data_IF_532691999836
#
_entry.id   IF_532691999836
#
_cell.length_a   1.000
_cell.length_b   1.000
_cell.length_c   1.000
_cell.angle_alpha   90.00
_cell.angle_beta   90.00
_cell.angle_gamma   90.00
#
_symmetry.space_group_name_H-M   'P 1'
#
loop_
_entity.id
_entity.type
_entity.pdbx_description
1 polymer ?
#
# COMPACT_ATOMS: atom_id res chain seq x y z
N UNK A 1 26.02 -81.37 21.54
CA UNK A 1 25.68 -79.98 21.13
C UNK A 1 25.81 -78.49 21.83
N UNK A 2 27.13 -78.21 21.11
CA UNK A 2 27.32 -76.56 21.68
C UNK A 2 26.88 -75.52 21.71
N UNK A 3 26.07 -75.23 22.72
CA UNK A 3 25.11 -74.31 22.82
C UNK A 3 25.93 -72.63 22.72
N UNK A 4 27.11 -72.70 22.54
CA UNK A 4 28.47 -71.26 22.78
C UNK A 4 27.93 -70.62 21.88
N UNK A 5 27.60 -71.45 20.33
CA UNK A 5 27.88 -70.31 18.90
C UNK A 5 26.37 -69.61 18.78
N UNK A 6 25.57 -69.87 19.82
CA UNK A 6 23.69 -69.03 19.28
C UNK A 6 24.40 -67.68 20.45
N UNK A 7 25.01 -67.32 21.35
CA UNK A 7 24.97 -66.73 22.35
C UNK A 7 25.71 -65.48 21.68
N UNK A 8 26.82 -65.59 20.64
CA UNK A 8 27.73 -65.11 20.09
C UNK A 8 26.87 -63.96 19.28
N UNK A 9 25.85 -64.79 17.98
CA UNK A 9 25.06 -64.27 17.36
C UNK A 9 23.85 -63.23 17.76
N UNK A 10 23.22 -63.52 19.21
CA UNK A 10 22.28 -62.29 19.76
C UNK A 10 22.82 -61.50 20.08
N UNK A 11 24.52 -61.39 20.63
CA UNK A 11 25.38 -60.14 20.52
C UNK A 11 25.38 -59.04 19.69
N UNK A 12 25.50 -59.62 18.40
CA UNK A 12 26.17 -58.73 17.33
C UNK A 12 24.53 -58.39 16.62
N UNK A 13 23.18 -59.21 16.80
CA UNK A 13 22.07 -58.53 17.12
C UNK A 13 21.74 -57.00 17.73
N UNK A 14 22.01 -57.12 18.75
CA UNK A 14 21.14 -56.31 19.76
C UNK A 14 22.41 -54.79 19.30
N UNK A 15 23.47 -55.25 19.27
CA UNK A 15 24.32 -54.20 18.88
C UNK A 15 24.19 -53.34 18.03
N UNK A 16 23.43 -53.93 17.03
CA UNK A 16 22.97 -53.74 14.99
C UNK A 16 21.47 -53.07 15.43
N UNK A 17 20.87 -53.09 16.40
CA UNK A 17 19.09 -52.60 16.50
C UNK A 17 19.85 -51.23 17.67
N UNK A 18 20.77 -51.40 18.36
CA UNK A 18 20.79 -50.53 19.27
C UNK A 18 21.51 -49.34 18.62
N UNK A 19 22.90 -49.73 17.53
CA UNK A 19 22.90 -48.71 16.75
C UNK A 19 22.25 -48.24 15.82
N UNK A 20 21.10 -48.68 15.25
CA UNK A 20 19.88 -48.09 14.36
C UNK A 20 19.27 -47.32 14.79
N UNK A 21 18.96 -47.79 16.05
CA UNK A 21 18.17 -46.65 17.37
C UNK A 21 18.77 -45.41 17.48
N UNK A 22 19.59 -45.37 17.73
CA UNK A 22 20.82 -44.74 17.83
C UNK A 22 21.07 -43.43 17.06
N UNK A 23 21.25 -44.24 15.12
CA UNK A 23 21.29 -43.30 14.11
C UNK A 23 19.91 -42.68 13.80
N UNK A 24 18.92 -43.53 14.02
CA UNK A 24 18.01 -43.28 13.81
C UNK A 24 16.99 -41.61 14.77
N UNK A 25 17.68 -41.84 15.73
CA UNK A 25 17.17 -41.18 16.69
C UNK A 25 18.37 -39.23 15.88
N UNK A 26 19.58 -39.86 16.06
CA UNK A 26 20.59 -38.48 15.15
C UNK A 26 19.75 -37.76 14.01
N UNK A 27 19.31 -38.50 13.18
CA UNK A 27 18.62 -38.21 11.98
C UNK A 27 16.67 -37.36 12.29
N UNK A 28 16.51 -37.91 13.58
CA UNK A 28 15.61 -37.06 13.83
C UNK A 28 15.78 -36.09 14.39
N UNK A 29 16.75 -35.53 15.11
CA UNK A 29 17.63 -34.58 15.98
C UNK A 29 17.45 -33.38 14.71
N UNK A 30 18.79 -34.26 13.77
CA UNK A 30 19.34 -33.42 12.43
C UNK A 30 18.09 -32.58 12.06
N UNK A 31 17.45 -33.21 11.69
CA UNK A 31 16.33 -33.10 10.71
C UNK A 31 14.94 -31.93 11.37
N UNK A 32 14.84 -31.89 12.96
CA UNK A 32 14.37 -30.99 13.64
C UNK A 32 15.02 -29.96 13.84
N UNK A 33 16.22 -29.72 14.32
CA UNK A 33 17.42 -28.47 14.25
C UNK A 33 17.37 -28.34 12.64
N UNK A 34 17.59 -28.45 11.19
CA UNK A 34 17.00 -28.13 10.33
C UNK A 34 16.04 -27.50 10.08
N UNK A 35 14.73 -27.63 10.27
CA UNK A 35 13.52 -27.25 10.53
C UNK A 35 13.53 -26.11 11.13
N UNK A 36 14.18 -26.21 12.27
CA UNK A 36 14.12 -24.83 13.22
C UNK A 36 14.60 -23.86 13.15
N UNK A 37 15.84 -24.48 12.34
CA UNK A 37 17.10 -23.34 11.80
C UNK A 37 15.94 -22.41 10.71
N UNK A 38 15.87 -22.95 9.69
CA UNK A 38 14.84 -22.22 8.69
C UNK A 38 13.83 -21.33 9.04
N UNK A 39 13.17 -21.95 10.20
CA UNK A 39 11.88 -21.02 10.54
C UNK A 39 12.61 -20.07 11.15
N UNK A 40 13.37 -20.04 11.96
CA UNK A 40 14.45 -18.69 12.43
C UNK A 40 14.77 -18.21 11.31
N UNK A 41 15.53 -18.55 10.60
CA UNK A 41 15.82 -17.59 9.04
C UNK A 41 14.84 -16.84 8.87
N UNK A 42 13.77 -17.01 8.58
CA UNK A 42 12.59 -16.89 7.65
C UNK A 42 12.17 -15.89 8.79
N UNK A 43 11.83 -15.81 9.89
CA UNK A 43 11.52 -15.15 11.01
C UNK A 43 12.39 -13.62 11.11
N UNK A 44 13.80 -13.88 10.80
CA UNK A 44 15.05 -13.20 11.16
C UNK A 44 14.77 -12.41 9.82
N UNK A 45 14.86 -12.78 8.62
CA UNK A 45 14.48 -12.10 7.40
C UNK A 45 12.92 -11.58 7.08
N UNK A 46 11.88 -11.69 7.67
CA UNK A 46 10.71 -11.08 7.82
C UNK A 46 10.62 -9.88 8.67
N UNK A 47 11.65 -10.02 9.74
CA UNK A 47 11.62 -8.92 10.66
C UNK A 47 12.79 -7.76 10.27
N UNK A 48 13.60 -8.53 9.66
CA UNK A 48 14.22 -7.47 9.39
C UNK A 48 13.66 -6.49 7.52
N UNK A 49 12.95 -7.06 6.82
CA UNK A 49 11.97 -6.61 5.59
C UNK A 49 11.04 -5.71 6.31
N UNK A 50 10.45 -6.08 7.70
CA UNK A 50 9.62 -5.03 8.04
C UNK A 50 10.18 -3.58 8.73
N UNK A 51 11.37 -3.99 9.24
CA UNK A 51 12.44 -2.68 9.63
C UNK A 51 12.44 -1.74 8.24
N UNK A 52 12.86 -2.79 7.23
CA UNK A 52 13.62 -1.96 6.25
C UNK A 52 12.10 -0.84 5.26
N UNK A 53 11.28 -1.60 5.54
CA UNK A 53 9.80 -1.09 4.70
C UNK A 53 9.22 -0.03 5.77
N UNK A 54 9.55 -0.31 7.42
CA UNK A 54 9.43 0.96 8.38
C UNK A 54 10.35 2.20 8.14
N UNK A 55 11.32 1.76 7.45
CA UNK A 55 12.25 3.16 7.35
C UNK A 55 12.12 3.72 5.85
N UNK A 56 11.32 2.59 4.82
CA UNK A 56 11.26 2.93 4.00
C UNK A 56 10.07 3.92 3.53
N UNK A 57 9.23 3.51 4.06
CA UNK A 57 8.16 4.82 4.77
C UNK A 57 8.22 6.05 5.11
N UNK A 58 9.28 5.81 6.53
CA UNK A 58 9.68 7.82 6.50
C UNK A 58 10.06 8.04 5.32
N UNK A 59 11.20 8.21 4.84
CA UNK A 59 11.55 8.64 3.65
C UNK A 59 10.79 9.10 2.78
N UNK A 60 11.58 10.28 2.36
CA UNK A 60 10.60 11.38 1.89
C UNK A 60 11.42 10.98 0.24
N UNK A 61 10.41 10.48 -0.82
CA UNK A 61 9.76 11.06 -2.16
C UNK A 61 11.18 10.11 -2.76
N UNK A 62 12.35 9.27 -2.24
CA UNK A 62 12.79 8.46 -2.91
C UNK A 62 12.71 7.20 -3.26
N UNK A 63 13.22 6.59 -4.61
CA UNK A 63 13.16 5.32 -4.88
C UNK A 63 14.47 4.73 -4.40
N UNK A 64 14.68 3.89 -3.53
CA UNK A 64 15.38 2.77 -3.47
C UNK A 64 15.49 1.09 -3.61
N UNK A 65 16.68 0.59 -4.09
CA UNK A 65 16.22 -0.59 -4.39
C UNK A 65 16.88 -1.28 -2.86
N UNK A 66 16.19 -2.57 -2.78
CA UNK A 66 15.96 -3.48 -1.70
C UNK A 66 16.35 -4.85 -1.97
N UNK A 67 16.95 -5.34 -1.65
CA UNK A 67 17.67 -6.84 -1.76
C UNK A 67 16.00 -7.80 -1.56
N UNK A 68 15.81 -8.70 -2.57
CA UNK A 68 14.56 -10.03 -1.94
C UNK A 68 15.47 -11.28 -1.63
N UNK A 69 14.99 -11.70 -0.77
CA UNK A 69 15.32 -12.93 0.02
C UNK A 69 14.99 -14.23 -1.60
N UNK A 70 15.87 -15.03 -1.78
CA UNK A 70 15.88 -16.13 -2.89
C UNK A 70 14.47 -16.57 -3.08
N UNK A 71 13.84 -16.64 -1.75
CA UNK A 71 12.65 -17.06 -1.40
C UNK A 71 11.32 -16.58 -2.10
N UNK A 72 11.43 -14.81 -2.26
CA UNK A 72 10.47 -13.83 -2.66
C UNK A 72 9.71 -13.75 -1.62
N UNK A 73 8.94 -12.55 -1.67
CA UNK A 73 7.44 -11.81 -0.68
C UNK A 73 6.23 -11.95 -1.62
N UNK A 74 5.47 -12.65 -0.69
CA UNK A 74 3.96 -12.32 -1.27
C UNK A 74 3.37 -11.28 -0.03
N UNK A 75 2.79 -10.78 -0.95
CA UNK A 75 1.76 -9.72 -0.23
C UNK A 75 0.21 -9.99 -0.32
N UNK A 76 -0.53 -10.29 0.74
CA UNK A 76 -1.78 -10.08 0.74
C UNK A 76 -2.63 -9.55 1.55
N UNK A 77 -3.68 -8.98 1.00
CA UNK A 77 -4.84 -7.93 1.91
C UNK A 77 -6.22 -9.11 1.70
N UNK A 78 -6.95 -9.39 3.19
CA UNK A 78 -8.24 -9.51 3.21
C UNK A 78 -9.12 -8.48 3.18
N UNK A 79 -10.56 -8.59 2.87
CA UNK A 79 -11.54 -7.96 2.95
C UNK A 79 -11.68 -7.39 3.91
N UNK A 80 -11.60 -7.83 5.33
CA UNK A 80 -11.12 -6.95 6.35
C UNK A 80 -9.99 -6.25 6.87
N UNK A 81 -9.08 -5.75 5.65
CA UNK A 81 -8.47 -4.75 5.82
C UNK A 81 -7.17 -5.56 6.87
N UNK A 82 -7.08 -6.72 6.98
CA UNK A 82 -5.72 -7.54 7.74
C UNK A 82 -5.10 -7.65 6.37
N UNK A 83 -4.10 -7.11 6.58
CA UNK A 83 -3.07 -6.63 5.45
C UNK A 83 -1.10 -7.20 5.77
N UNK A 84 -0.68 -8.29 5.36
CA UNK A 84 0.58 -8.76 5.87
C UNK A 84 1.22 -9.55 4.36
N UNK A 85 2.75 -9.62 5.06
CA UNK A 85 3.50 -10.32 3.92
C UNK A 85 3.79 -11.51 4.55
N UNK A 86 4.27 -12.14 3.80
CA UNK A 86 4.77 -13.68 3.61
C UNK A 86 6.17 -14.11 2.99
N UNK A 87 7.05 -14.52 3.82
CA UNK A 87 8.55 -14.87 3.20
C UNK A 87 8.58 -16.54 3.69
N UNK A 88 8.22 -17.61 2.68
CA UNK A 88 8.13 -19.06 3.10
C UNK A 88 6.66 -18.94 4.07
N UNK A 89 7.05 -19.60 5.30
CA UNK A 89 5.87 -19.67 6.53
C UNK A 89 6.19 -18.70 6.97
N UNK A 90 7.40 -17.75 7.24
CA UNK A 90 6.71 -16.49 8.32
C UNK A 90 6.01 -15.38 7.71
N UNK A 91 5.06 -14.73 8.09
CA UNK A 91 4.12 -14.21 8.30
C UNK A 91 4.66 -13.05 9.54
N UNK A 92 3.87 -11.54 8.33
CA UNK A 92 4.17 -10.18 9.26
C UNK A 92 3.10 -9.18 8.70
N UNK A 93 2.58 -8.92 9.74
CA UNK A 93 1.34 -7.60 9.19
C UNK A 93 1.62 -6.43 9.16
N UNK A 94 1.69 -5.79 8.19
CA UNK A 94 2.37 -4.43 8.28
C UNK A 94 1.42 -3.10 9.26
N UNK A 95 0.17 -3.69 8.94
CA UNK A 95 -0.04 -2.96 10.68
C UNK A 95 -0.98 -1.84 9.56
N UNK A 96 -0.65 -0.51 10.71
CA UNK A 96 -1.24 0.52 10.05
C UNK A 96 -0.36 1.20 8.97
N UNK A 97 0.71 0.49 8.37
CA UNK A 97 1.37 1.03 6.58
C UNK A 97 0.54 1.10 6.08
N UNK A 98 0.62 1.97 5.29
CA UNK A 98 -0.20 2.22 3.70
C UNK A 98 1.09 1.42 2.69
N UNK A 99 0.95 0.36 2.37
CA UNK A 99 1.90 -0.63 1.22
C UNK A 99 1.26 -1.20 0.26
N UNK A 100 1.49 -0.71 -1.15
CA UNK A 100 0.60 -1.16 -2.36
C UNK A 100 1.98 -2.23 -2.88
N UNK A 101 1.72 -2.98 -3.10
CA UNK A 101 2.32 -4.18 -4.18
C UNK A 101 2.09 -5.04 -4.64
N UNK A 102 2.91 -5.55 -5.90
CA UNK A 102 1.81 -6.97 -6.24
C UNK A 102 1.86 -8.58 -5.38
N UNK A 103 0.79 -9.50 -5.72
CA UNK A 103 1.06 -10.46 -5.26
C UNK A 103 2.48 -11.42 -4.93
N UNK A 104 3.21 -10.91 -5.04
CA UNK A 104 4.58 -11.65 -5.00
C UNK A 104 5.16 -11.54 -6.23
N UNK A 105 6.70 -10.80 -5.19
CA UNK A 105 8.02 -10.56 -5.33
C UNK A 105 9.44 -11.21 -5.77
N UNK A 106 9.34 -12.13 -6.48
CA UNK A 106 10.83 -13.09 -6.36
C UNK A 106 11.72 -12.41 -7.73
N UNK A 107 13.07 -12.68 -7.18
CA UNK A 107 14.26 -12.46 -8.24
C UNK A 107 14.37 -11.17 -8.06
N UNK A 108 15.59 -10.90 -8.84
CA UNK A 108 16.52 -9.54 -8.54
C UNK A 108 15.88 -8.28 -7.56
N UNK A 109 16.30 -7.20 -7.58
CA UNK A 109 15.94 -5.95 -6.14
C UNK A 109 14.73 -5.71 -6.13
N UNK A 110 13.86 -5.05 -5.51
CA UNK A 110 13.11 -4.34 -5.52
C UNK A 110 13.08 -2.87 -5.49
N UNK A 111 12.31 -2.31 -6.06
CA UNK A 111 12.49 -1.13 -6.00
C UNK A 111 11.19 -0.24 -5.35
N UNK A 112 11.56 0.15 -4.28
CA UNK A 112 10.55 0.35 -2.77
C UNK A 112 10.51 1.95 -3.16
N UNK A 113 9.57 2.74 -3.55
CA UNK A 113 8.80 4.70 -3.48
C UNK A 113 8.22 4.34 -2.24
N UNK A 114 8.70 6.06 -1.75
CA UNK A 114 7.87 6.43 -1.09
C UNK A 114 7.45 8.03 -1.43
N UNK A 115 5.78 8.13 -0.89
CA UNK A 115 5.11 9.10 -1.95
C UNK A 115 4.40 9.93 -0.65
N UNK A 116 4.07 11.07 -0.21
CA UNK A 116 3.76 11.41 0.89
C UNK A 116 2.06 12.07 -0.10
N UNK A 117 1.07 11.76 1.27
CA UNK A 117 -0.68 11.55 1.17
C UNK A 117 -0.43 12.86 2.02
N UNK A 118 -0.67 14.22 1.12
CA UNK A 118 -1.36 15.26 1.98
C UNK A 118 -2.97 15.94 1.92
N UNK A 119 -3.51 16.35 2.80
CA UNK A 119 -4.60 16.59 2.74
C UNK A 119 -5.40 17.44 4.15
N UNK A 120 -5.09 18.27 4.16
CA UNK A 120 -3.83 19.70 3.30
C UNK A 120 -2.85 19.31 3.98
N UNK A 121 -2.22 18.98 4.91
CA UNK A 121 -1.20 18.75 5.75
C UNK A 121 -0.82 17.03 5.67
N UNK A 122 1.00 16.78 5.66
CA UNK A 122 0.34 15.27 5.84
C UNK A 122 -0.22 14.10 6.65
N UNK A 123 0.07 13.61 6.14
CA UNK A 123 -0.87 12.31 6.89
C UNK A 123 0.10 11.05 7.33
N UNK A 124 0.70 10.86 5.81
CA UNK A 124 1.71 9.61 6.01
C UNK A 124 1.82 9.65 4.51
N UNK A 125 3.16 8.34 4.37
CA UNK A 125 3.75 8.23 3.18
C UNK A 125 2.81 6.68 2.88
N UNK A 126 2.65 6.62 1.56
CA UNK A 126 2.37 5.56 0.68
C UNK A 126 3.49 5.06 -0.05
N UNK A 127 3.76 3.27 0.32
CA UNK A 127 4.93 2.90 -0.21
C UNK A 127 4.57 1.94 -0.90
N UNK A 128 5.02 2.37 -1.97
CA UNK A 128 5.20 1.21 -3.15
C UNK A 128 6.38 0.62 -3.59
N UNK A 129 5.94 -0.74 -3.74
CA UNK A 129 7.25 -1.74 -4.09
C UNK A 129 6.71 -2.53 -5.58
N UNK A 130 7.83 -2.83 -6.34
CA UNK A 130 8.02 -3.52 -7.27
C UNK A 130 9.11 -3.97 -7.55
N UNK A 131 9.14 -4.89 -8.88
CA UNK A 131 10.75 -5.43 -8.99
C UNK A 131 10.47 -5.29 -10.49
N UNK A 132 11.50 -5.41 -11.57
CA UNK A 132 11.60 -4.99 -12.96
C UNK A 132 11.24 -6.42 -13.78
N UNK A 133 10.81 -7.35 -12.61
CA UNK A 133 10.11 -8.68 -13.65
C UNK A 133 8.54 -8.16 -13.92
N UNK A 134 8.20 -6.94 -13.50
CA UNK A 134 6.31 -6.59 -13.55
C UNK A 134 6.64 -5.68 -14.79
N UNK A 135 5.75 -5.75 -15.55
CA UNK A 135 5.91 -4.75 -16.62
C UNK A 135 4.44 -3.72 -16.85
N UNK A 136 4.61 -2.75 -16.90
CA UNK A 136 3.59 -1.47 -16.69
C UNK A 136 3.69 -0.80 -18.18
N UNK A 137 2.07 -0.88 -18.29
CA UNK A 137 2.00 0.04 -19.54
C UNK A 137 0.87 0.98 -19.71
N UNK A 138 1.55 2.13 -19.63
CA UNK A 138 0.29 3.42 -19.45
C UNK A 138 -0.16 3.26 -20.57
N UNK A 139 -1.53 3.12 -20.65
CA UNK A 139 -2.05 3.25 -22.01
C UNK A 139 -2.84 4.42 -22.07
N UNK A 140 -3.17 5.26 -23.15
CA UNK A 140 -3.46 6.81 -23.62
C UNK A 140 -3.89 6.57 -24.64
N UNK A 141 -4.75 8.14 -25.31
CA UNK A 141 -5.12 8.39 -26.26
C UNK A 141 -4.77 10.01 -26.68
N UNK A 142 -3.93 9.95 -28.09
CA UNK A 142 -3.28 11.26 -28.05
C UNK A 142 -3.72 12.30 -28.03
N UNK A 143 -5.40 12.59 -28.26
CA UNK A 143 -6.27 14.05 -28.19
C UNK A 143 -7.32 14.19 -26.81
N UNK A 144 -6.86 13.17 -25.90
CA UNK A 144 -8.02 13.60 -24.95
C UNK A 144 -6.99 14.21 -23.24
N UNK A 145 -7.88 14.25 -22.72
CA UNK A 145 -7.53 14.38 -21.16
C UNK A 145 -6.29 13.19 -20.81
N UNK A 146 -6.48 12.33 -21.33
CA UNK A 146 -5.73 10.86 -20.98
C UNK A 146 -4.24 11.65 -20.99
N UNK A 147 -3.83 12.11 -21.99
CA UNK A 147 -2.19 12.57 -22.01
C UNK A 147 -1.80 13.77 -21.31
N UNK A 148 -2.80 14.52 -20.87
CA UNK A 148 -2.55 15.35 -19.45
C UNK A 148 -2.15 14.84 -18.24
N UNK A 149 -3.39 13.33 -17.99
CA UNK A 149 -2.75 12.35 -16.63
C UNK A 149 -1.64 11.99 -16.89
N UNK A 150 -1.26 11.09 -18.29
CA UNK A 150 -0.13 10.74 -17.89
C UNK A 150 0.51 11.71 -18.42
N UNK A 151 0.87 12.67 -18.77
CA UNK A 151 2.46 13.72 -18.12
C UNK A 151 2.39 13.99 -16.75
N UNK A 152 1.01 13.53 -16.34
CA UNK A 152 1.05 14.11 -14.76
C UNK A 152 2.17 12.96 -13.96
N UNK A 153 1.68 11.85 -14.19
CA UNK A 153 2.14 10.77 -14.11
C UNK A 153 3.51 9.82 -14.24
N UNK A 154 4.17 10.48 -15.57
CA UNK A 154 5.35 10.17 -15.81
C UNK A 154 6.16 11.37 -14.76
N UNK A 155 5.66 12.48 -14.65
CA UNK A 155 6.80 13.13 -13.68
C UNK A 155 6.54 12.81 -12.33
N UNK A 156 6.08 12.15 -12.04
CA UNK A 156 6.12 11.50 -10.51
C UNK A 156 6.72 10.28 -10.46
N UNK A 157 6.51 9.16 -11.36
CA UNK A 157 6.84 8.19 -11.18
C UNK A 157 9.05 7.60 -11.24
N UNK A 158 9.25 7.65 -10.44
CA UNK A 158 10.96 7.85 -10.28
C UNK A 158 11.60 6.37 -11.68
N UNK A 159 12.81 7.24 -12.42
CA UNK A 159 13.62 6.66 -12.74
C UNK A 159 13.58 4.95 -13.04
N UNK A 160 13.87 4.28 -11.80
CA UNK A 160 14.07 3.03 -11.54
C UNK A 160 12.82 2.41 -11.51
N UNK A 161 11.84 2.69 -12.04
CA UNK A 161 10.37 2.11 -12.41
C UNK A 161 10.32 2.20 -14.07
N UNK A 162 10.27 1.11 -14.36
CA UNK A 162 10.69 0.76 -15.60
C UNK A 162 8.73 0.52 -15.90
N UNK A 163 8.48 1.47 -16.89
CA UNK A 163 6.96 1.56 -18.00
C UNK A 163 7.33 2.12 -19.16
N UNK A 164 6.11 1.09 -19.92
CA UNK A 164 6.27 1.83 -21.58
C UNK A 164 4.59 2.56 -21.64
N UNK A 165 4.69 3.38 -22.50
CA UNK A 165 3.62 4.02 -22.94
C UNK A 165 3.34 3.50 -24.23
N UNK A 166 2.02 3.21 -24.58
CA UNK A 166 1.22 2.65 -25.90
C UNK A 166 -0.14 3.27 -25.88
N UNK A 167 -0.54 3.15 -26.74
CA UNK A 167 -1.72 3.97 -27.19
C UNK A 167 -2.87 2.56 -27.22
N UNK A 168 -4.24 3.02 -26.73
CA UNK A 168 -5.29 2.23 -27.09
C UNK A 168 -5.34 1.20 -28.13
N UNK A 169 -4.99 1.85 -29.10
CA UNK A 169 -4.68 0.95 -30.63
C UNK A 169 -3.55 -0.36 -30.67
N UNK A 170 -2.25 0.06 -30.03
CA UNK A 170 -1.41 -0.73 -29.80
C UNK A 170 -1.78 -2.08 -28.95
N UNK A 171 -2.24 -1.28 -27.57
CA UNK A 171 -2.92 -2.41 -27.08
C UNK A 171 -2.89 -3.63 -27.02
N UNK A 172 -4.15 -3.79 -28.18
CA UNK A 172 -4.14 -5.03 -29.00
C UNK A 172 -3.17 -6.30 -29.32
N UNK A 173 -1.92 -5.37 -29.98
CA UNK A 173 -1.46 -5.84 -31.04
C UNK A 173 0.21 -5.84 -30.08
N UNK A 174 0.37 -5.44 -28.67
CA UNK A 174 1.53 -5.48 -27.58
C UNK A 174 1.17 -7.57 -27.20
N UNK A 175 2.54 -7.82 -27.56
CA UNK A 175 2.52 -9.10 -27.42
C UNK A 175 3.05 -9.43 -25.72
N UNK A 176 3.28 -10.42 -25.35
CA UNK A 176 3.08 -10.95 -23.93
C UNK A 176 4.87 -11.52 -24.76
N UNK A 177 5.59 -10.70 -23.37
CA UNK A 177 6.93 -10.74 -22.95
C UNK A 177 7.24 -11.52 -21.95
N UNK A 178 8.37 -12.20 -21.61
CA UNK A 178 8.62 -13.15 -20.12
C UNK A 178 8.78 -12.21 -19.29
N UNK A 179 7.70 -11.71 -18.40
CA UNK A 179 7.66 -11.07 -17.17
C UNK A 179 6.51 -11.58 -16.64
N UNK A 180 6.85 -12.00 -14.90
CA UNK A 180 5.97 -12.37 -14.11
C UNK A 180 4.73 -11.85 -14.22
N UNK A 181 4.07 -10.81 -14.31
CA UNK A 181 3.16 -9.96 -14.25
C UNK A 181 2.99 -8.80 -15.34
N UNK A 182 1.88 -8.65 -15.92
CA UNK A 182 1.92 -7.80 -16.82
C UNK A 182 0.69 -6.92 -16.70
N UNK A 183 1.05 -5.38 -16.54
CA UNK A 183 -0.09 -4.53 -16.06
C UNK A 183 -0.50 -3.53 -16.57
N UNK A 184 -2.03 -3.06 -16.93
CA UNK A 184 -1.87 -2.09 -18.03
C UNK A 184 -2.71 -0.74 -17.28
N UNK A 185 -2.20 0.25 -17.68
CA UNK A 185 -2.78 1.54 -16.87
C UNK A 185 -3.39 2.22 -17.64
N UNK A 186 -4.77 2.04 -18.05
CA UNK A 186 -5.90 2.75 -19.01
C UNK A 186 -6.20 4.45 -18.52
N UNK A 187 -5.53 5.11 -19.01
CA UNK A 187 -5.81 6.60 -19.01
C UNK A 187 -6.93 7.21 -19.28
N UNK A 188 -8.14 7.19 -18.62
CA UNK A 188 -9.34 7.69 -19.44
C UNK A 188 -9.78 6.62 -20.83
N UNK A 189 -9.23 5.55 -20.81
CA UNK A 189 -9.64 4.68 -21.87
C UNK A 189 -10.82 3.69 -21.74
N UNK A 190 -11.16 2.82 -22.47
CA UNK A 190 -12.02 1.88 -22.37
C UNK A 190 -11.14 0.72 -22.09
N UNK A 191 -10.95 -0.91 -22.23
CA UNK A 191 -10.14 -1.74 -22.03
C UNK A 191 -11.09 -2.03 -23.76
N UNK A 192 -9.52 -3.00 -23.87
CA UNK A 192 -10.03 -3.65 -25.43
C UNK A 192 -9.39 -4.87 -25.22
N UNK A 193 -9.95 -5.96 -25.94
CA UNK A 193 -9.17 -7.60 -25.79
C UNK A 193 -7.71 -7.21 -26.04
N UNK A 194 -7.13 -7.72 -24.81
CA UNK A 194 -5.72 -8.04 -25.12
C UNK A 194 -5.58 -9.72 -26.32
N UNK A 195 -4.54 -9.27 -26.75
CA UNK A 195 -3.65 -10.02 -28.03
C UNK A 195 -3.23 -11.51 -27.32
N UNK A 196 -3.73 -12.52 -28.33
CA UNK A 196 -3.44 -13.75 -27.43
C UNK A 196 -3.07 -14.56 -27.22
N UNK A 197 -1.69 -13.75 -27.28
CA UNK A 197 -0.17 -14.21 -26.42
C UNK A 197 -0.23 -13.81 -24.72
N UNK A 198 -1.62 -13.43 -24.36
CA UNK A 198 -1.77 -13.29 -22.98
C UNK A 198 -3.14 -14.21 -22.72
N UNK A 199 -3.11 -14.90 -23.37
CA UNK A 199 -4.52 -16.06 -22.80
C UNK A 199 -3.75 -16.61 -21.47
N UNK A 200 -2.72 -17.24 -21.43
CA UNK A 200 -1.77 -17.72 -20.53
C UNK A 200 -0.91 -16.90 -19.34
N UNK A 201 -0.95 -16.31 -20.07
CA UNK A 201 0.25 -14.80 -19.13
C UNK A 201 -0.50 -14.42 -17.80
N UNK A 202 -0.04 -14.06 -16.90
CA UNK A 202 -0.24 -13.25 -15.79
C UNK A 202 -0.52 -11.89 -16.08
N UNK A 203 -2.04 -11.18 -16.40
CA UNK A 203 -1.97 -9.81 -16.85
C UNK A 203 -3.37 -8.97 -15.96
N UNK A 204 -3.26 -7.77 -15.34
CA UNK A 204 -3.69 -7.13 -15.04
C UNK A 204 -4.86 -5.99 -15.21
N UNK A 205 -5.32 -5.47 -15.40
CA UNK A 205 -5.89 -3.75 -15.83
C UNK A 205 -6.25 -3.11 -15.15
N UNK A 206 -5.88 -1.73 -14.70
CA UNK A 206 -7.12 -0.97 -14.20
C UNK A 206 -7.23 0.35 -14.77
N UNK A 207 -8.39 0.87 -14.87
CA UNK A 207 -8.52 2.37 -15.21
C UNK A 207 -8.69 3.68 -14.62
N UNK A 208 -8.28 4.49 -15.14
CA UNK A 208 -8.23 5.66 -13.75
C UNK A 208 -8.83 7.02 -14.81
N UNK A 209 -10.31 7.61 -14.17
CA UNK A 209 -11.18 8.12 -14.49
C UNK A 209 -10.77 9.38 -13.67
N UNK A 210 -12.01 10.58 -14.44
CA UNK A 210 -11.68 11.77 -13.33
C UNK A 210 -12.44 11.55 -11.89
N UNK A 211 -13.19 10.32 -12.04
CA UNK A 211 -13.87 10.33 -11.30
C UNK A 211 -13.50 9.31 -9.96
N UNK A 212 -12.68 8.36 -10.83
CA UNK A 212 -12.46 7.15 -10.02
C UNK A 212 -11.22 6.20 -10.39
N UNK A 213 -11.29 5.23 -9.95
CA UNK A 213 -10.37 3.40 -10.31
C UNK A 213 -10.99 2.28 -10.31
N UNK A 214 -11.48 2.30 -11.43
CA UNK A 214 -12.00 0.73 -12.03
C UNK A 214 -10.90 -0.42 -11.97
N UNK A 215 -11.11 -1.54 -11.21
CA UNK A 215 -9.75 -2.58 -10.98
C UNK A 215 -10.42 -3.93 -12.30
N UNK A 216 -9.84 -4.38 -13.10
CA UNK A 216 -10.20 -5.35 -14.05
C UNK A 216 -9.47 -6.26 -13.66
N UNK A 217 -9.93 -7.62 -13.76
CA UNK A 217 -9.47 -8.94 -14.10
C UNK A 217 -9.41 -9.66 -15.07
N UNK A 218 -7.98 -10.48 -15.87
CA UNK A 218 -8.29 -10.96 -17.04
C UNK A 218 -9.22 -12.14 -17.01
N UNK A 219 -10.33 -12.36 -17.92
CA UNK A 219 -10.97 -13.66 -18.66
C UNK A 219 -10.35 -14.19 -19.39
N UNK A 220 -9.09 -15.04 -19.92
CA UNK A 220 -8.80 -15.37 -21.09
C UNK A 220 -8.10 -13.99 -21.86
N UNK A 221 -8.32 -13.72 -22.75
CA UNK A 221 -7.73 -12.32 -23.21
C UNK A 221 -8.82 -10.72 -23.10
N UNK A 222 -10.18 -11.37 -22.63
CA UNK A 222 -11.12 -10.17 -22.15
C UNK A 222 -10.39 -9.61 -20.72
N UNK A 223 -10.93 -8.37 -20.62
CA UNK A 223 -10.84 -7.78 -19.10
C UNK A 223 -12.09 -7.15 -18.45
N UNK A 224 -12.39 -8.25 -17.37
CA UNK A 224 -13.75 -8.15 -17.09
C UNK A 224 -13.47 -7.33 -15.32
N UNK A 225 -14.32 -6.14 -15.30
CA UNK A 225 -14.23 -5.08 -14.39
C UNK A 225 -14.75 -5.72 -12.79
N UNK A 226 -13.89 -5.51 -11.99
CA UNK A 226 -14.37 -6.44 -10.54
C UNK A 226 -14.75 -4.83 -9.67
N UNK A 227 -14.02 -3.86 -9.46
CA UNK A 227 -14.74 -2.66 -8.35
C UNK A 227 -13.97 -1.36 -9.11
N UNK A 228 -15.01 -0.65 -8.50
CA UNK A 228 -14.71 0.76 -8.90
C UNK A 228 -14.57 1.51 -7.16
N UNK A 229 -13.15 2.01 -7.14
CA UNK A 229 -12.87 2.46 -5.86
C UNK A 229 -12.34 4.32 -6.27
N UNK A 230 -13.27 5.44 -5.65
CA UNK A 230 -12.33 6.63 -5.57
C UNK A 230 -11.40 7.07 -5.16
N UNK A 231 -10.64 8.09 -5.56
CA UNK A 231 -9.14 7.85 -5.29
C UNK A 231 -8.92 9.79 -4.50
N UNK A 232 -7.91 9.46 -4.09
CA UNK A 232 -7.37 11.05 -3.39
C UNK A 232 -6.48 11.62 -3.68
N UNK A 233 -6.15 12.15 -5.09
CA UNK A 233 -4.96 12.50 -5.63
C UNK A 233 -4.03 11.86 -6.32
N UNK A 234 -3.14 12.21 -6.40
CA UNK A 234 -2.12 11.67 -7.37
C UNK A 234 -1.33 10.47 -6.55
N UNK A 235 -1.45 10.86 -5.62
CA UNK A 235 -0.85 9.30 -4.53
C UNK A 235 -1.45 7.98 -4.68
N UNK A 236 -2.38 8.59 -4.67
CA UNK A 236 -3.57 7.30 -4.37
C UNK A 236 -3.70 6.33 -5.56
N UNK A 237 -3.46 7.43 -6.82
CA UNK A 237 -3.49 7.03 -8.85
C UNK A 237 -2.61 5.62 -8.39
N UNK A 238 -1.26 6.10 -8.23
CA UNK A 238 -0.18 5.50 -8.17
C UNK A 238 -0.20 3.92 -7.30
N UNK A 239 -1.22 4.50 -6.14
CA UNK A 239 -1.42 3.25 -4.95
C UNK A 239 -2.07 2.09 -5.77
N UNK A 240 -3.12 2.76 -6.74
CA UNK A 240 -3.69 1.91 -7.29
C UNK A 240 -2.89 0.83 -8.38
N UNK A 241 -1.69 1.81 -9.44
CA UNK A 241 -1.14 1.53 -10.20
C UNK A 241 -0.22 0.54 -9.46
N UNK A 242 -0.09 0.36 -8.55
CA UNK A 242 1.31 -0.85 -7.90
C UNK A 242 0.55 -1.65 -6.68
N UNK A 243 -0.70 -1.32 -6.45
CA UNK A 243 -1.83 -2.64 -5.55
C UNK A 243 -1.96 -4.07 -6.96
N UNK A 244 -1.91 -5.09 -5.86
CA UNK A 244 -2.53 -6.67 -6.56
C UNK A 244 -3.61 -6.15 -7.14
N UNK A 245 -4.93 -5.63 -6.30
CA UNK A 245 -5.88 -5.65 -6.57
C UNK A 245 -6.91 -4.89 -5.76
N UNK A 246 -8.14 -4.43 -5.94
CA UNK A 246 -8.78 -3.41 -5.41
C UNK A 246 -8.87 -3.48 -3.85
N UNK A 247 -8.87 -4.73 -3.26
CA UNK A 247 -9.09 -4.99 -1.70
C UNK A 247 -7.39 -4.28 -1.14
N UNK A 248 -5.82 -4.77 -1.35
CA UNK A 248 -5.18 -4.18 -0.94
C UNK A 248 -5.26 -2.55 -1.30
N UNK A 249 -5.41 -1.86 -2.26
CA UNK A 249 -5.91 -0.49 -2.63
C UNK A 249 -6.69 0.34 -1.71
N UNK A 250 -7.86 -0.76 -1.59
CA UNK A 250 -8.75 0.11 -0.45
C UNK A 250 -8.61 -0.09 0.95
N UNK A 251 -7.58 -0.81 1.61
CA UNK A 251 -7.21 -1.49 2.68
C UNK A 251 -6.35 -0.33 3.05
N UNK A 252 -5.13 0.18 1.47
CA UNK A 252 -4.15 1.05 2.10
C UNK A 252 -5.04 2.69 2.29
N UNK A 253 -6.06 2.84 1.33
CA UNK A 253 -6.66 4.22 1.93
C UNK A 253 -7.53 4.11 3.18
N UNK A 254 -7.64 3.47 3.68
CA UNK A 254 -8.82 3.06 4.71
C UNK A 254 -7.74 3.53 5.99
N UNK A 255 -6.34 2.27 5.85
CA UNK A 255 -5.29 2.87 6.94
C UNK A 255 -4.86 4.12 6.65
N UNK A 256 -4.75 4.96 5.55
CA UNK A 256 -4.23 6.40 5.28
C UNK A 256 -5.66 7.51 5.76
N UNK A 257 -6.91 7.07 5.57
CA UNK A 257 -8.01 7.62 6.52
C UNK A 257 -8.56 7.34 7.74
N UNK A 258 -7.79 6.81 8.47
CA UNK A 258 -7.91 6.56 9.95
C UNK A 258 -6.73 7.17 10.66
N UNK A 259 -5.49 7.58 9.39
CA UNK A 259 -4.35 8.66 10.39
C UNK A 259 -4.72 9.48 9.83
N UNK A 260 -5.89 10.08 9.19
CA UNK A 260 -6.25 11.42 8.99
C UNK A 260 -7.21 11.78 9.75
N UNK A 261 -7.66 11.09 10.42
CA UNK A 261 -8.83 11.27 11.59
C UNK A 261 -7.93 11.26 12.72
N UNK A 262 -6.91 10.93 12.62
CA UNK A 262 -6.54 11.30 14.40
C UNK A 262 -5.60 12.21 14.27
N UNK A 263 -4.53 12.58 13.09
CA UNK A 263 -3.69 14.29 12.96
C UNK A 263 -4.76 15.57 13.01
N UNK A 264 -6.01 14.92 12.16
CA UNK A 264 -7.25 16.28 12.16
C UNK A 264 -7.82 16.78 13.83
N UNK A 265 -7.68 15.42 14.74
CA UNK A 265 -8.48 15.84 15.59
C UNK A 265 -6.98 16.71 16.52
N UNK A 266 -5.91 16.44 16.72
CA UNK A 266 -4.56 16.63 17.28
C UNK A 266 -4.20 18.48 16.49
N UNK A 267 -4.68 18.12 14.99
CA UNK A 267 -4.88 19.92 14.69
C UNK A 267 -5.57 20.59 15.34
N UNK A 268 -7.16 20.29 15.76
CA UNK A 268 -7.74 21.05 16.05
C UNK A 268 -7.41 21.10 17.59
N UNK A 269 -7.05 20.45 17.88
CA UNK A 269 -6.74 20.41 19.82
C UNK A 269 -5.73 21.31 19.48
N UNK A 270 -4.77 21.92 18.62
CA UNK A 270 -3.22 22.62 18.97
C UNK A 270 -3.67 24.22 18.30
N UNK A 271 -4.96 23.88 17.89
CA UNK A 271 -5.77 24.96 16.65
C UNK A 271 -6.17 25.95 18.44
N UNK A 272 -6.94 25.06 19.09
CA UNK A 272 -7.78 25.81 20.48
C UNK A 272 -6.45 26.13 21.62
N UNK A 273 -5.49 25.26 21.51
CA UNK A 273 -4.51 26.14 21.99
C UNK A 273 -4.01 27.46 22.02
N UNK A 274 -3.71 27.16 20.11
CA UNK A 274 -3.19 28.54 19.63
C UNK A 274 -3.81 29.36 19.48
N UNK A 275 -5.38 29.75 20.11
CA UNK A 275 -5.90 30.80 20.07
C UNK A 275 -6.20 31.68 21.01
N UNK A 276 -5.85 30.57 22.11
CA UNK A 276 -5.86 30.79 23.90
C UNK A 276 -4.79 31.69 24.01
N UNK A 277 -3.80 31.52 24.05
CA UNK A 277 -2.40 31.78 23.47
C UNK A 277 -2.34 33.27 22.77
N UNK A 278 -2.72 33.14 21.54
CA UNK A 278 -3.10 34.89 20.94
C UNK A 278 -3.95 35.52 21.83
N UNK A 279 -4.72 35.21 22.12
CA UNK A 279 -5.69 36.18 23.14
C UNK A 279 -4.99 36.77 24.24
N UNK A 280 -4.03 35.52 24.85
CA UNK A 280 -3.17 35.71 26.29
C UNK A 280 -2.25 37.19 25.75
N UNK A 281 -1.97 37.05 24.17
CA UNK A 281 -0.78 38.09 24.11
C UNK A 281 -1.28 39.21 23.41
N UNK A 282 -2.73 39.14 23.53
CA UNK A 282 -3.73 40.20 22.77
C UNK A 282 -3.70 40.19 21.50
N UNK A 283 -3.54 39.10 20.92
CA UNK A 283 -3.76 39.02 19.50
C UNK A 283 -5.35 38.43 19.24
N UNK A 284 -6.58 39.23 19.80
CA UNK A 284 -7.51 38.44 19.46
C UNK A 284 -8.50 38.88 18.26
N UNK A 285 -8.03 39.27 16.99
CA UNK A 285 -8.09 39.07 15.73
C UNK A 285 -7.98 37.36 15.29
N UNK A 286 -6.52 36.90 15.84
CA UNK A 286 -6.41 35.43 15.72
C UNK A 286 -8.01 34.23 16.07
N UNK A 287 -8.91 33.95 15.66
CA UNK A 287 -10.09 32.96 16.40
C UNK A 287 -9.82 32.11 14.85
N UNK A 288 -9.67 30.56 15.88
CA UNK A 288 -9.41 29.39 15.38
C UNK A 288 -11.27 28.58 15.49
N UNK A 289 -11.82 29.04 17.08
CA UNK A 289 -13.15 28.62 17.06
C UNK A 289 -13.31 28.05 18.21
N UNK A 290 -14.48 26.77 18.23
CA UNK A 290 -14.17 26.32 19.85
C UNK A 290 -14.43 24.72 19.78
N UNK A 291 -13.57 24.14 20.70
CA UNK A 291 -13.00 22.30 20.33
C UNK A 291 -14.95 21.44 20.56
N UNK A 292 -15.51 22.51 21.77
CA UNK A 292 -17.18 21.51 22.03
C UNK A 292 -17.47 21.19 21.37
N UNK A 293 -17.72 21.10 19.94
CA UNK A 293 -18.65 20.84 19.29
C UNK A 293 -18.07 19.67 18.30
N UNK A 294 -16.98 18.93 18.31
CA UNK A 294 -16.16 18.19 17.81
C UNK A 294 -16.93 16.68 17.77
N UNK A 295 -17.67 16.34 18.53
CA UNK A 295 -18.46 15.22 18.88
C UNK A 295 -19.45 14.32 18.00
N UNK A 296 -20.08 16.17 17.53
CA UNK A 296 -21.50 15.77 16.79
C UNK A 296 -21.56 16.05 15.22
N UNK A 297 -20.28 16.31 14.92
CA UNK A 297 -20.46 16.95 13.51
C UNK A 297 -20.31 15.30 12.42
N UNK A 298 -20.90 15.79 11.89
CA UNK A 298 -21.31 15.22 10.15
C UNK A 298 -20.02 15.03 9.33
N UNK A 299 -20.24 14.75 8.16
CA UNK A 299 -18.98 14.40 7.29
C UNK A 299 -19.74 15.57 6.10
N UNK A 300 -20.20 17.08 6.86
CA UNK A 300 -20.50 17.69 6.00
C UNK A 300 -19.89 19.16 5.88
N UNK A 301 -19.16 19.67 4.73
CA UNK A 301 -18.75 21.08 5.15
C UNK A 301 -19.43 22.17 4.63
N UNK A 302 -19.24 22.71 5.87
CA UNK A 302 -20.03 24.31 5.88
C UNK A 302 -18.83 25.58 5.45
N UNK A 303 -19.74 26.34 4.50
CA UNK A 303 -18.70 27.16 4.18
C UNK A 303 -18.19 28.39 5.23
N UNK A 304 -19.13 28.72 5.89
CA UNK A 304 -18.73 29.42 7.45
C UNK A 304 -18.06 28.68 9.01
N UNK A 305 -17.80 27.67 8.72
CA UNK A 305 -17.01 27.19 9.82
C UNK A 305 -16.08 27.87 9.85
N UNK A 306 -15.44 27.62 11.17
CA UNK A 306 -14.66 28.27 12.08
C UNK A 306 -13.49 26.61 11.41
N UNK A 307 -11.92 27.39 11.60
CA UNK A 307 -10.95 26.31 11.11
C UNK A 307 -11.33 24.85 12.39
N UNK A 308 -11.52 24.97 13.78
CA UNK A 308 -11.41 24.16 14.10
C UNK A 308 -12.49 23.19 13.84
N UNK A 309 -13.74 23.70 13.24
CA UNK A 309 -14.74 23.11 13.04
C UNK A 309 -14.85 22.21 11.50
N UNK A 310 -13.71 22.85 10.72
CA UNK A 310 -13.24 22.57 9.31
C UNK A 310 -12.54 21.10 9.76
N UNK A 311 -11.64 21.12 10.93
CA UNK A 311 -10.92 19.63 11.34
C UNK A 311 -11.70 18.70 11.64
N UNK A 312 -12.90 19.38 12.83
CA UNK A 312 -13.85 18.55 13.38
C UNK A 312 -14.57 17.75 12.12
N UNK A 313 -15.36 18.18 10.97
CA UNK A 313 -15.22 17.86 9.86
C UNK A 313 -14.95 17.12 9.34
N UNK A 314 -13.45 17.65 9.61
CA UNK A 314 -12.05 16.31 8.33
C UNK A 314 -12.03 15.13 9.03
N UNK A 315 -12.03 15.11 10.32
CA UNK A 315 -11.81 14.16 11.68
C UNK A 315 -12.95 13.00 11.09
N UNK A 316 -14.54 13.77 11.41
CA UNK A 316 -15.68 13.04 10.86
C UNK A 316 -15.67 12.44 9.53
N UNK A 317 -15.35 12.96 8.71
CA UNK A 317 -15.21 12.42 7.13
C UNK A 317 -14.02 11.63 7.14
N UNK A 318 -12.80 11.49 7.35
CA UNK A 318 -11.97 10.62 7.56
C UNK A 318 -11.99 9.20 8.31
N UNK A 319 -12.69 9.37 9.51
CA UNK A 319 -13.48 7.90 10.15
C UNK A 319 -14.78 7.39 9.11
N UNK A 320 -15.32 8.10 8.87
CA UNK A 320 -16.24 7.60 7.47
C UNK A 320 -15.61 7.10 6.24
N UNK A 321 -14.78 7.21 5.62
CA UNK A 321 -13.35 6.84 4.94
C UNK A 321 -13.11 6.19 4.98
N UNK A 322 -12.65 5.78 6.43
CA UNK A 322 -11.69 4.39 7.10
C UNK A 322 -12.46 3.52 7.20
N UNK A 323 -14.08 3.27 7.21
CA UNK A 323 -14.40 1.57 7.12
C UNK A 323 -15.60 1.88 5.78
N UNK A 324 -15.47 2.96 5.04
CA UNK A 324 -15.90 2.91 3.16
C UNK A 324 -15.40 3.76 2.65
N UNK A 325 -15.42 3.59 1.56
CA UNK A 325 -14.66 4.34 0.78
C UNK A 325 -15.43 5.10 -0.20
N UNK A 326 -16.08 5.99 0.53
CA UNK A 326 -17.27 6.95 -0.04
C UNK A 326 -17.34 7.83 -1.35
N UNK A 327 -17.63 8.01 -2.32
CA UNK A 327 -17.40 9.11 -3.41
C UNK A 327 -17.35 10.73 -2.53
N UNK A 328 -19.03 10.23 -2.35
CA UNK A 328 -19.43 11.71 -1.60
C UNK A 328 -18.71 12.15 -0.59
N UNK A 329 -18.29 11.49 0.35
CA UNK A 329 -17.20 11.62 1.49
C UNK A 329 -15.80 11.84 1.13
N UNK A 330 -15.47 11.85 -0.06
CA UNK A 330 -14.55 11.79 -0.28
C UNK A 330 -14.16 13.16 -1.02
N UNK A 331 -15.58 13.59 -2.00
CA UNK A 331 -15.52 15.24 -2.65
C UNK A 331 -15.79 16.15 -1.49
N UNK A 332 -15.90 15.40 -0.13
CA UNK A 332 -16.34 16.61 0.77
C UNK A 332 -14.93 16.79 1.35
N UNK A 333 -14.48 15.75 1.55
CA UNK A 333 -12.89 16.14 2.22
C UNK A 333 -12.09 17.05 1.49
N UNK A 334 -11.98 16.64 -0.24
CA UNK A 334 -11.24 17.70 -1.10
C UNK A 334 -12.00 19.26 -0.91
N UNK A 335 -13.54 19.37 -0.20
CA UNK A 335 -14.05 20.51 -0.31
C UNK A 335 -13.16 21.62 1.37
N UNK A 336 -13.08 20.25 2.39
CA UNK A 336 -12.43 20.85 3.57
C UNK A 336 -10.92 20.83 3.49
N UNK A 337 -10.30 19.89 2.57
CA UNK A 337 -8.86 20.42 2.00
C UNK A 337 -8.63 21.65 1.26
N UNK A 338 -9.44 22.22 0.68
CA UNK A 338 -9.25 23.70 0.10
C UNK A 338 -9.76 24.84 1.00
N UNK A 339 -10.79 24.67 2.24
CA UNK A 339 -11.30 25.39 2.84
C UNK A 339 -10.36 25.82 3.93
N UNK A 340 -10.13 24.50 4.53
CA UNK A 340 -8.12 24.68 5.79
C UNK A 340 -7.13 25.28 4.75
N UNK A 341 -6.78 24.89 3.83
CA UNK A 341 -5.38 25.61 3.00
C UNK A 341 -5.84 27.09 3.01
N UNK A 342 -7.42 27.44 2.79
CA UNK A 342 -7.36 28.98 2.78
C UNK A 342 -7.47 29.70 3.88
N UNK A 343 -7.75 29.10 4.77
CA UNK A 343 -7.82 29.56 5.92
C UNK A 343 -6.42 29.78 7.21
N UNK A 344 -5.48 28.70 6.77
CA UNK A 344 -3.81 28.60 6.90
C UNK A 344 -3.43 29.96 6.74
N UNK A 345 -3.62 30.04 4.88
CA UNK A 345 -2.94 31.40 4.18
C UNK A 345 -3.68 32.25 5.39
N UNK A 346 -4.93 32.50 5.39
CA UNK A 346 -5.30 33.95 5.81
C UNK A 346 -4.83 34.12 7.24
N UNK A 347 -4.48 33.21 7.82
CA UNK A 347 -3.91 33.31 9.21
C UNK A 347 -2.26 33.76 9.00
N UNK A 348 -1.73 33.47 8.46
CA UNK A 348 -0.25 33.99 7.76
C UNK A 348 -0.07 35.58 7.64
N UNK A 349 -1.13 35.63 6.81
CA UNK A 349 -1.41 36.87 6.60
C UNK A 349 -1.71 37.90 7.71
N UNK A 350 -2.32 37.06 8.49
CA UNK A 350 -2.66 38.14 9.51
C UNK A 350 -2.03 38.15 10.66
N UNK A 351 -0.62 37.63 10.12
CA UNK A 351 0.00 37.46 11.88
C UNK A 351 -0.18 36.89 12.85
N UNK A 352 -0.97 36.14 12.29
CA UNK A 352 -1.24 34.28 13.33
C UNK A 352 -0.60 33.32 13.17
N UNK A 353 -0.35 32.50 14.67
CA UNK A 353 0.59 31.64 14.01
C UNK A 353 -0.08 30.22 12.95
N UNK A 354 0.76 29.91 12.10
CA UNK A 354 0.44 28.83 11.32
C UNK A 354 0.02 27.65 12.15
N UNK A 355 -1.15 27.25 11.46
CA UNK A 355 -1.57 25.73 12.35
C UNK A 355 -0.75 24.52 11.58
N UNK A 356 -0.40 24.70 10.27
CA UNK A 356 0.47 23.11 9.98
C UNK A 356 1.64 23.71 8.76
#
# INVERSE_FOLDING_TARGET
>A
MNKKGIELQFHWIFILIAGALILGFFFSVANKQKNLSQEKLELTLATDIDNILTQAIVSRGTAQPLPVPPQGIAFECTEGCECRFRIEKATKNFGDKPIFAPSYLKDQELTVWALELKLPYRITNFLYITNPNIKYYLVYEEETTSKSLLDQLKKGIPPLIQYETITQQQMTSTKEEDYQHTKFVLLNVEPTTLDYSFKKASASAIKVDPNGITFYEKDGTTLTSTKYLSYAGLPSIYAAIFAEDSTMYECGLKTAFRKLGYISKIYAERAAELEQKATETGKTWCVYGNIGKCEEEDCSAAASATVIQLLCQQNACAKNLANQLDQSALANLNTLKSLLDSANRNFIQQSCPELF
#
